data_IF_396324129335
#
_entry.id   IF_396324129335
#
_cell.length_a   1.000
_cell.length_b   1.000
_cell.length_c   1.000
_cell.angle_alpha   90.00
_cell.angle_beta   90.00
_cell.angle_gamma   90.00
#
_symmetry.space_group_name_H-M   'P 1'
#
loop_
_entity.id
_entity.type
_entity.pdbx_description
1 polymer ?
#
# COMPACT_ATOMS: atom_id res chain seq x y z
N UNK A 1 -3.04 -1.55 -22.47
CA UNK A 1 -1.89 -1.48 -23.20
C UNK A 1 -1.63 -2.30 -23.35
N UNK A 2 -0.94 -2.95 -25.21
CA UNK A 2 -0.86 -4.33 -25.48
C UNK A 2 0.75 -4.70 -24.70
N UNK A 3 1.69 -3.59 -24.41
CA UNK A 3 2.89 -3.71 -23.69
C UNK A 3 2.66 -4.21 -22.40
N UNK A 4 1.66 -3.49 -21.75
CA UNK A 4 1.79 -3.80 -20.11
C UNK A 4 1.14 -5.09 -20.12
N UNK A 5 0.23 -5.33 -20.88
CA UNK A 5 -0.29 -6.97 -20.44
C UNK A 5 0.61 -7.72 -21.13
N UNK A 6 1.56 -7.46 -21.75
CA UNK A 6 2.52 -8.87 -22.34
C UNK A 6 3.42 -9.30 -20.87
N UNK A 7 3.76 -7.70 -20.56
CA UNK A 7 4.63 -7.95 -19.06
C UNK A 7 4.26 -8.42 -18.11
N UNK A 8 2.95 -8.38 -17.80
CA UNK A 8 2.01 -8.75 -16.68
C UNK A 8 1.63 -10.60 -16.87
N UNK A 9 1.51 -10.97 -18.20
CA UNK A 9 1.36 -12.48 -18.71
C UNK A 9 2.43 -13.03 -18.91
N UNK A 10 3.74 -12.47 -18.89
CA UNK A 10 4.98 -13.33 -18.94
C UNK A 10 5.47 -13.76 -17.62
N UNK A 11 5.51 -12.70 -16.57
CA UNK A 11 5.60 -12.45 -15.16
C UNK A 11 4.43 -14.04 -14.43
N UNK A 12 3.31 -13.28 -14.57
CA UNK A 12 2.18 -14.47 -14.30
C UNK A 12 2.43 -16.13 -14.82
N UNK A 13 3.16 -16.24 -15.85
CA UNK A 13 3.73 -17.51 -16.96
C UNK A 13 4.57 -18.17 -15.80
N UNK A 14 5.63 -17.18 -15.46
CA UNK A 14 6.99 -18.07 -14.60
C UNK A 14 6.72 -18.02 -12.81
N UNK A 15 5.81 -16.97 -12.33
CA UNK A 15 4.81 -17.16 -10.97
C UNK A 15 3.94 -17.15 -10.52
N UNK A 16 3.42 -18.61 -10.77
CA UNK A 16 1.97 -19.12 -10.43
C UNK A 16 1.65 -18.31 -9.63
N UNK A 17 2.12 -17.81 -8.42
CA UNK A 17 1.46 -16.85 -7.50
C UNK A 17 0.77 -15.78 -7.76
N UNK A 18 1.40 -15.05 -9.10
CA UNK A 18 0.71 -13.37 -9.80
C UNK A 18 -0.78 -14.25 -10.46
N UNK A 19 -1.27 -13.23 -9.77
CA UNK A 19 -2.96 -13.26 -10.47
C UNK A 19 -3.08 -11.59 -10.94
N UNK A 20 -3.74 -12.01 -11.98
CA UNK A 20 -3.79 -10.56 -12.91
C UNK A 20 -5.87 -10.43 -13.09
N UNK A 21 -6.27 -9.39 -13.05
CA UNK A 21 -7.83 -9.51 -12.79
C UNK A 21 -7.40 -8.12 -14.39
N UNK A 22 -8.19 -8.69 -15.12
CA UNK A 22 -8.54 -7.39 -16.25
C UNK A 22 -9.42 -6.74 -16.47
N UNK A 23 -9.54 -5.20 -16.05
CA UNK A 23 -10.64 -4.98 -15.95
C UNK A 23 -11.42 -4.30 -17.73
N UNK A 24 -12.69 -4.33 -17.52
CA UNK A 24 -12.86 -3.68 -18.86
C UNK A 24 -13.31 -2.26 -19.18
N UNK A 25 -13.09 -1.83 -17.96
CA UNK A 25 -13.43 -0.24 -17.95
C UNK A 25 -12.39 -0.12 -16.85
N UNK A 26 -11.93 1.45 -17.49
CA UNK A 26 -11.14 1.98 -15.60
C UNK A 26 -12.37 2.39 -14.67
N UNK A 27 -11.56 2.03 -13.63
CA UNK A 27 -12.75 2.40 -12.49
C UNK A 27 -11.53 3.21 -11.58
N UNK A 28 -10.71 3.84 -11.84
CA UNK A 28 -9.32 4.45 -11.40
C UNK A 28 -8.89 3.40 -10.04
N UNK A 29 -8.19 3.96 -9.43
CA UNK A 29 -7.23 3.02 -8.23
C UNK A 29 -8.01 2.21 -7.19
N UNK A 30 -9.31 2.70 -6.59
CA UNK A 30 -10.25 1.84 -5.55
C UNK A 30 -10.67 0.81 -6.20
N UNK A 31 -11.42 0.96 -6.94
CA UNK A 31 -11.71 -0.38 -8.09
C UNK A 31 -10.66 -1.22 -8.77
N UNK A 32 -9.83 -0.53 -8.93
CA UNK A 32 -8.92 -1.72 -9.28
C UNK A 32 -8.14 -2.29 -7.88
N UNK A 33 -7.99 -1.83 -7.11
CA UNK A 33 -7.87 -2.51 -5.79
C UNK A 33 -8.71 -3.40 -5.14
N UNK A 34 -9.67 -3.08 -5.09
CA UNK A 34 -10.88 -3.86 -4.87
C UNK A 34 -11.27 -5.41 -5.71
N UNK A 35 -10.58 -5.12 -7.10
CA UNK A 35 -10.61 -6.22 -8.49
C UNK A 35 -9.52 -7.17 -7.43
N UNK A 36 -8.55 -6.31 -7.33
CA UNK A 36 -7.13 -6.99 -6.71
C UNK A 36 -7.49 -8.07 -5.60
N UNK A 37 -8.31 -7.06 -4.66
CA UNK A 37 -8.05 -7.70 -3.02
C UNK A 37 -9.07 -9.00 -3.59
N UNK A 38 -10.20 -8.91 -4.06
CA UNK A 38 -10.69 -10.26 -4.73
C UNK A 38 -10.22 -11.62 -4.77
N UNK A 39 -8.93 -11.45 -5.90
CA UNK A 39 -8.11 -12.53 -5.91
C UNK A 39 -7.03 -12.78 -4.44
N UNK A 40 -6.67 -11.87 -3.79
CA UNK A 40 -5.81 -12.24 -2.57
C UNK A 40 -6.13 -12.96 -1.78
N UNK A 41 -5.40 -13.76 -1.29
CA UNK A 41 -5.63 -15.54 -0.27
C UNK A 41 -4.81 -15.30 0.76
N UNK A 42 -4.12 -14.27 0.80
CA UNK A 42 -3.06 -14.16 2.28
C UNK A 42 -3.69 -13.75 3.23
N UNK A 43 -3.24 -13.48 4.76
CA UNK A 43 -3.94 -13.53 5.83
C UNK A 43 -3.90 -11.92 6.04
N UNK A 44 -3.32 -11.56 5.28
CA UNK A 44 -2.67 -9.88 5.03
C UNK A 44 -2.72 -9.21 3.84
N UNK A 45 -2.75 -7.87 3.78
CA UNK A 45 -2.58 -7.30 2.19
C UNK A 45 -1.94 -6.15 2.27
N UNK A 46 -1.13 -6.03 1.33
CA UNK A 46 -0.17 -5.28 1.23
C UNK A 46 -0.19 -4.13 -0.12
N UNK A 47 -0.38 -2.39 -0.12
CA UNK A 47 -0.85 -1.86 -1.18
C UNK A 47 0.68 -1.10 -1.90
N UNK A 48 1.30 -1.84 -3.10
CA UNK A 48 2.17 -1.26 -3.61
C UNK A 48 1.80 -0.60 -4.83
N UNK A 49 2.63 0.39 -5.12
CA UNK A 49 1.81 1.65 -6.18
C UNK A 49 2.81 0.26 -7.63
N UNK A 50 1.93 0.40 -8.95
CA UNK A 50 2.87 0.21 -9.83
C UNK A 50 4.48 0.51 -10.50
N UNK A 51 4.40 1.56 -9.92
CA UNK A 51 5.89 2.10 -9.87
C UNK A 51 7.18 2.63 -8.89
N UNK A 52 6.86 1.93 -7.56
CA UNK A 52 7.36 2.11 -6.90
C UNK A 52 8.48 0.50 -6.61
N UNK A 53 8.95 0.47 -5.59
CA UNK A 53 10.07 -0.57 -5.04
C UNK A 53 9.72 -0.60 -3.58
N UNK A 54 9.91 -2.12 -3.78
CA UNK A 54 10.04 -2.92 -1.90
C UNK A 54 11.27 -3.00 -1.88
N UNK A 55 11.73 -2.81 -0.33
CA UNK A 55 13.29 -3.22 -0.28
C UNK A 55 13.13 -4.69 -0.41
N UNK A 56 14.41 -5.51 -0.86
CA UNK A 56 14.95 -6.91 -1.11
C UNK A 56 14.23 -7.55 0.12
N UNK A 57 14.32 -7.21 1.11
CA UNK A 57 14.04 -8.06 2.69
C UNK A 57 12.22 -7.62 3.11
N UNK A 58 11.57 -6.81 2.20
CA UNK A 58 10.51 -6.04 3.01
C UNK A 58 9.72 -7.16 3.42
N UNK A 59 8.73 -8.11 2.62
CA UNK A 59 8.11 -9.69 3.46
C UNK A 59 8.75 -10.09 4.11
N UNK A 60 10.02 -10.64 4.29
CA UNK A 60 10.85 -11.43 4.96
C UNK A 60 10.18 -10.64 6.29
N UNK A 61 11.09 -9.43 6.47
CA UNK A 61 10.79 -8.65 7.77
C UNK A 61 9.72 -8.41 8.20
N UNK A 62 8.71 -8.18 7.30
CA UNK A 62 6.81 -7.93 7.83
C UNK A 62 6.41 -9.31 8.18
N UNK A 63 6.41 -10.31 7.63
CA UNK A 63 6.30 -11.87 8.10
C UNK A 63 7.34 -11.59 9.80
N UNK A 64 7.95 -11.71 9.84
CA UNK A 64 8.16 -11.63 11.03
C UNK A 64 8.29 -11.24 12.21
N UNK A 65 7.68 -9.83 11.69
CA UNK A 65 7.17 -8.93 12.78
C UNK A 65 5.82 -9.41 13.20
N UNK A 66 5.29 -9.74 11.97
CA UNK A 66 3.41 -9.80 12.29
C UNK A 66 3.39 -10.95 13.10
N UNK A 67 4.52 -11.96 12.95
CA UNK A 67 4.50 -13.09 14.11
C UNK A 67 5.05 -13.34 15.47
N UNK A 68 5.59 -11.70 15.30
CA UNK A 68 5.94 -11.74 16.82
C UNK A 68 4.57 -10.67 17.57
N UNK A 69 4.43 -10.23 16.81
CA UNK A 69 2.93 -9.14 16.95
C UNK A 69 1.79 -9.55 16.11
N UNK A 70 0.62 -11.31 16.82
CA UNK A 70 -0.09 -12.04 16.03
C UNK A 70 -1.42 -10.85 16.33
N UNK A 71 -1.63 -9.93 16.97
CA UNK A 71 -2.74 -9.00 17.68
C UNK A 71 -2.91 -7.94 16.65
N UNK A 72 -1.77 -7.98 15.77
CA UNK A 72 -1.99 -6.65 14.79
C UNK A 72 -2.39 -6.82 13.45
N UNK A 73 -3.18 -5.90 13.12
CA UNK A 73 -4.54 -5.79 11.94
C UNK A 73 -4.18 -5.27 11.10
N UNK A 74 -3.68 -3.85 11.79
CA UNK A 74 -2.73 -2.60 11.03
C UNK A 74 -1.64 -2.62 11.10
N UNK A 75 -0.58 -3.10 9.81
CA UNK A 75 0.92 -2.37 9.95
C UNK A 75 1.28 -1.14 9.08
N UNK A 76 2.41 -0.37 9.64
CA UNK A 76 2.95 0.23 8.52
C UNK A 76 4.46 0.70 8.58
N UNK A 77 5.27 0.84 7.96
CA UNK A 77 6.60 0.82 7.62
C UNK A 77 7.08 2.36 7.12
N UNK A 78 8.33 2.70 7.70
CA UNK A 78 9.07 3.78 6.91
C UNK A 78 9.41 3.09 5.51
N UNK A 79 9.29 4.76 4.72
CA UNK A 79 9.12 5.03 3.72
C UNK A 79 10.84 6.11 3.74
N UNK A 80 11.32 5.93 1.83
CA UNK A 80 12.34 6.96 1.24
C UNK A 80 11.61 7.25 -0.34
N UNK A 81 12.48 8.12 -0.46
CA UNK A 81 12.08 8.25 -1.93
C UNK A 81 13.46 7.79 -2.81
N UNK A 82 12.98 6.83 -4.31
CA UNK A 82 14.25 6.86 -5.05
C UNK A 82 14.04 7.86 -6.18
N UNK A 83 15.20 8.19 -6.87
CA UNK A 83 15.11 9.01 -8.34
C UNK A 83 15.28 8.22 -9.69
N UNK A 84 15.19 8.95 -10.42
CA UNK A 84 15.01 7.72 -11.63
C UNK A 84 16.14 7.33 -11.99
N UNK A 85 17.21 7.38 -11.82
CA UNK A 85 18.74 6.97 -11.19
C UNK A 85 18.99 5.88 -10.09
N UNK A 86 17.67 5.44 -9.74
CA UNK A 86 17.76 4.81 -8.43
C UNK A 86 18.10 5.24 -7.48
N UNK A 87 18.84 6.32 -6.81
CA UNK A 87 19.47 6.71 -5.77
C UNK A 87 18.45 6.91 -4.78
N UNK A 88 18.53 6.53 -3.55
CA UNK A 88 17.60 6.63 -2.31
C UNK A 88 18.01 8.32 -1.76
N UNK A 89 16.74 8.45 -1.28
CA UNK A 89 17.05 10.22 -0.84
C UNK A 89 15.61 10.37 0.28
N UNK A 90 15.52 10.99 0.93
CA UNK A 90 14.79 11.92 1.76
C UNK A 90 14.11 10.73 2.66
N UNK A 91 14.11 10.10 3.59
CA UNK A 91 13.71 8.96 4.26
C UNK A 91 12.78 9.57 5.45
N UNK A 92 11.51 9.53 5.28
CA UNK A 92 10.44 9.28 6.15
C UNK A 92 10.54 8.45 7.34
N UNK A 93 10.85 8.58 8.28
CA UNK A 93 11.22 8.09 9.51
C UNK A 93 9.87 8.19 10.41
N UNK A 94 8.45 7.24 10.47
CA UNK A 94 7.09 7.19 11.08
C UNK A 94 7.51 7.21 12.50
N UNK A 95 6.40 7.61 13.07
CA UNK A 95 6.49 7.42 14.79
C UNK A 95 5.49 6.56 14.64
N UNK A 96 6.04 5.85 16.10
CA UNK A 96 4.67 4.89 16.89
C UNK A 96 3.61 5.28 16.61
N UNK A 97 2.20 4.61 16.67
CA UNK A 97 0.73 4.68 16.54
C UNK A 97 0.05 5.90 17.33
N UNK A 98 0.28 6.53 16.43
CA UNK A 98 -0.67 8.12 17.44
C UNK A 98 -1.81 8.58 16.59
N UNK A 99 -2.98 8.45 17.08
CA UNK A 99 -4.53 8.88 16.48
C UNK A 99 -4.42 10.18 16.34
N UNK A 100 -4.31 10.77 16.94
CA UNK A 100 -4.13 12.39 17.04
C UNK A 100 -3.41 12.80 15.76
N UNK A 101 -2.28 12.10 15.07
CA UNK A 101 -1.09 13.24 14.16
C UNK A 101 -2.26 12.08 12.97
N UNK A 102 -2.52 10.97 13.37
CA UNK A 102 -3.13 10.37 11.86
C UNK A 102 -4.57 10.76 11.50
N UNK A 103 -4.69 11.85 12.28
CA UNK A 103 -6.28 12.70 12.03
C UNK A 103 -5.96 13.59 11.06
N UNK A 104 -4.49 14.09 11.27
CA UNK A 104 -4.18 15.08 10.40
C UNK A 104 -3.41 15.00 9.52
N UNK A 105 -2.59 13.59 9.37
CA UNK A 105 -1.75 13.06 8.25
C UNK A 105 -1.37 11.97 8.08
N UNK A 106 -1.52 11.73 6.66
CA UNK A 106 -1.69 9.97 6.49
C UNK A 106 -0.16 9.60 6.55
N UNK A 107 0.18 9.15 8.48
CA UNK A 107 1.42 8.38 8.07
C UNK A 107 1.42 7.07 8.25
N UNK A 108 0.27 6.65 8.03
CA UNK A 108 0.58 4.98 7.35
C UNK A 108 1.13 4.88 5.71
N UNK A 109 0.63 5.83 4.89
CA UNK A 109 0.83 5.42 3.50
C UNK A 109 1.40 4.71 2.94
N UNK A 110 2.61 4.64 2.71
CA UNK A 110 3.81 3.55 2.47
C UNK A 110 4.67 3.04 3.19
N UNK A 111 4.88 1.59 3.36
CA UNK A 111 4.08 0.26 3.07
C UNK A 111 2.64 0.20 4.18
N UNK A 112 1.27 0.34 3.42
CA UNK A 112 0.69 -0.30 4.64
C UNK A 112 0.35 -1.51 4.80
N UNK A 113 0.19 -2.34 5.50
CA UNK A 113 -0.12 -3.97 5.86
C UNK A 113 -1.47 -3.77 6.60
N UNK A 114 -2.17 -4.97 6.33
CA UNK A 114 -4.01 -4.81 6.47
C UNK A 114 -4.11 -6.26 6.73
N UNK A 115 -4.75 -6.30 7.94
CA UNK A 115 -5.92 -7.84 7.63
C UNK A 115 -6.78 -7.78 6.78
N UNK A 116 -6.36 -8.95 6.04
CA UNK A 116 -7.15 -9.31 4.75
C UNK A 116 -8.91 -9.15 5.38
N UNK A 117 -9.38 -9.84 6.42
CA UNK A 117 -10.33 -10.12 7.17
C UNK A 117 -10.79 -8.70 7.43
N UNK A 118 -10.30 -8.08 8.54
CA UNK A 118 -10.63 -6.35 8.29
C UNK A 118 -11.11 -6.03 7.29
N UNK A 119 -10.39 -5.74 5.97
CA UNK A 119 -10.49 -4.86 4.86
C UNK A 119 -11.49 -5.85 4.36
N UNK A 120 -11.91 -6.63 4.30
CA UNK A 120 -12.92 -7.36 3.64
C UNK A 120 -14.07 -7.24 4.97
N UNK A 121 -14.00 -7.44 5.77
CA UNK A 121 -15.29 -7.00 6.50
C UNK A 121 -15.66 -4.62 6.82
N UNK A 122 -14.84 -4.40 6.16
CA UNK A 122 -14.74 -2.82 5.57
C UNK A 122 -15.72 -2.51 4.51
N UNK A 123 -15.83 -3.63 3.42
CA UNK A 123 -15.85 -3.54 2.04
C UNK A 123 -14.74 -2.90 1.02
N UNK A 124 -14.04 -3.32 1.61
CA UNK A 124 -12.57 -2.66 0.60
C UNK A 124 -12.52 -1.20 0.64
N UNK A 125 -11.70 -0.78 -0.55
CA UNK A 125 -12.14 0.84 -0.87
C UNK A 125 -12.94 1.49 -1.25
N UNK A 126 -13.41 3.03 -1.10
CA UNK A 126 -14.40 3.23 -1.62
C UNK A 126 -14.06 3.77 -2.88
N UNK A 127 -14.74 4.04 -3.93
CA UNK A 127 -14.94 5.01 -4.96
C UNK A 127 -15.52 5.95 -5.02
N UNK A 128 -14.60 7.26 -5.52
CA UNK A 128 -14.94 8.51 -5.56
C UNK A 128 -13.98 9.53 -4.53
N UNK A 129 -12.93 8.52 -3.77
CA UNK A 129 -11.69 9.01 -3.04
C UNK A 129 -10.47 9.18 -3.80
N UNK A 130 -10.01 8.97 -5.01
CA UNK A 130 -9.18 8.33 -5.50
C UNK A 130 -8.18 9.69 -5.34
N UNK A 131 -6.65 9.75 -5.01
CA UNK A 131 -6.09 10.44 -4.28
C UNK A 131 -5.61 10.15 -2.53
N UNK A 132 -7.07 9.75 -2.16
CA UNK A 132 -6.96 9.75 -0.50
C UNK A 132 -7.96 7.77 0.00
N UNK A 133 -7.53 7.58 -1.13
CA UNK A 133 -8.27 5.87 -1.02
C UNK A 133 -7.70 5.22 0.07
N UNK A 134 -6.49 5.11 0.26
CA UNK A 134 -5.48 4.27 1.32
C UNK A 134 -6.20 5.49 2.41
N UNK A 135 -5.79 6.74 2.85
CA UNK A 135 -6.14 7.30 3.79
C UNK A 135 -7.62 6.83 4.50
N UNK A 136 -8.61 7.01 3.17
CA UNK A 136 -9.94 6.29 3.91
C UNK A 136 -9.97 5.10 4.71
N UNK A 137 -9.46 4.22 3.74
CA UNK A 137 -9.08 2.64 4.60
C UNK A 137 -8.67 2.76 5.58
N UNK A 138 -7.42 3.17 5.73
CA UNK A 138 -6.70 3.20 6.76
C UNK A 138 -7.16 3.66 8.23
N UNK A 139 -7.57 4.89 8.57
CA UNK A 139 -8.71 5.72 8.99
C UNK A 139 -10.21 4.46 9.57
N UNK A 140 -11.11 4.38 8.43
CA UNK A 140 -11.41 3.41 8.39
C UNK A 140 -11.24 1.64 9.69
N UNK A 141 -10.50 1.53 9.08
CA UNK A 141 -9.69 0.43 10.15
C UNK A 141 -8.94 1.30 11.71
N UNK A 142 -8.41 2.18 11.53
CA UNK A 142 -8.33 2.22 12.85
C UNK A 142 -9.66 2.80 14.11
N UNK A 143 -10.89 2.99 13.28
CA UNK A 143 -11.94 2.88 13.73
C UNK A 143 -12.58 1.99 14.56
N UNK A 144 -11.85 0.23 14.14
CA UNK A 144 -12.51 -0.16 14.80
C UNK A 144 -11.28 -1.50 15.30
N UNK A 145 -10.50 -0.42 15.30
CA UNK A 145 -9.09 -1.33 16.06
C UNK A 145 -8.56 -0.61 17.54
N UNK A 146 -7.98 -1.34 18.49
CA UNK A 146 -8.00 -1.02 19.44
C UNK A 146 -5.96 -0.73 19.33
N UNK A 147 -5.58 0.47 20.03
CA UNK A 147 -4.41 0.64 19.82
C UNK A 147 -3.17 -0.09 19.63
N UNK A 148 -3.17 -0.91 20.62
CA UNK A 148 -2.52 -2.17 20.45
C UNK A 148 -2.59 -3.54 19.65
N UNK A 149 -3.48 -3.35 18.54
CA UNK A 149 -3.79 -3.89 17.16
C UNK A 149 -2.93 -3.18 16.27
N UNK A 150 -2.57 -1.72 16.03
CA UNK A 150 -1.81 -0.86 15.02
C UNK A 150 -0.26 -1.33 15.66
N UNK A 151 0.38 -1.29 14.61
CA UNK A 151 1.92 -1.35 14.77
C UNK A 151 3.10 -0.98 13.82
N UNK A 152 3.64 -0.37 14.09
CA UNK A 152 4.49 0.55 13.15
C UNK A 152 6.16 -0.58 13.59
N UNK A 153 6.81 -0.96 12.21
CA UNK A 153 7.49 -1.37 11.86
C UNK A 153 8.79 -0.21 11.23
N UNK A 154 9.87 -0.35 12.47
CA UNK A 154 10.82 1.12 12.38
C UNK A 154 11.71 0.46 11.26
N UNK A 155 11.68 0.26 10.06
CA UNK A 155 12.39 0.14 8.85
C UNK A 155 11.91 0.74 7.84
N UNK A 156 12.61 1.09 6.86
CA UNK A 156 12.72 1.77 5.39
C UNK A 156 12.73 0.66 4.84
N UNK A 157 11.11 0.01 3.84
CA UNK A 157 11.13 -1.17 3.46
C UNK A 157 10.19 -1.02 2.09
N UNK A 158 9.65 0.58 1.52
CA UNK A 158 9.32 1.08 0.57
C UNK A 158 10.12 1.90 -0.14
N UNK A 159 10.15 1.77 -0.88
CA UNK A 159 10.66 3.46 -2.39
C UNK A 159 10.21 3.92 -2.91
N UNK A 160 9.31 5.09 -2.61
CA UNK A 160 8.66 5.47 -3.57
C UNK A 160 9.31 6.26 -4.67
N UNK A 161 9.11 6.11 -5.67
CA UNK A 161 9.90 6.92 -6.89
C UNK A 161 8.91 7.94 -7.18
N UNK A 162 9.95 8.86 -7.44
CA UNK A 162 9.49 10.41 -7.53
C UNK A 162 10.03 10.67 -9.37
N UNK A 163 9.24 10.18 -9.71
CA UNK A 163 9.47 11.05 -11.50
C UNK A 163 8.57 12.23 -12.19
N UNK A 164 8.45 12.66 -12.92
CA UNK A 164 7.98 13.68 -13.47
C UNK A 164 6.41 13.20 -13.62
N UNK A 165 5.57 13.84 -12.79
CA UNK A 165 4.25 13.31 -12.88
C UNK A 165 3.77 12.24 -11.80
N UNK A 166 4.36 11.72 -10.47
CA UNK A 166 4.29 11.17 -9.31
C UNK A 166 3.84 12.15 -8.50
N UNK A 167 3.09 12.01 -7.25
CA UNK A 167 2.69 12.39 -6.48
C UNK A 167 3.71 12.80 -5.68
N UNK A 168 4.58 12.01 -5.57
CA UNK A 168 6.04 11.85 -4.75
C UNK A 168 6.55 13.60 -4.55
N UNK A 169 6.17 14.15 -6.28
CA UNK A 169 6.89 15.67 -6.29
C UNK A 169 6.02 17.08 -5.82
N UNK A 170 4.91 16.51 -5.32
CA UNK A 170 4.01 17.34 -4.45
C UNK A 170 1.98 16.94 -4.97
N UNK A 171 1.73 17.51 -4.27
CA UNK A 171 0.40 17.49 -3.76
C UNK A 171 -0.91 17.95 -5.33
N UNK A 172 -0.21 18.67 -6.06
CA UNK A 172 -0.93 19.16 -7.11
C UNK A 172 -0.69 18.73 -8.07
N UNK A 173 -0.26 17.95 -8.18
CA UNK A 173 0.11 17.27 -9.73
C UNK A 173 -1.21 16.19 -10.76
N UNK A 174 -1.80 15.98 -9.78
CA UNK A 174 -3.08 14.72 -9.94
C UNK A 174 -4.46 15.55 -10.62
N UNK A 175 -4.87 16.58 -11.33
CA UNK A 175 -5.80 17.00 -11.84
C UNK A 175 -7.40 16.40 -10.77
N UNK A 176 -7.33 15.44 -10.11
CA UNK A 176 -8.42 15.24 -9.32
C UNK A 176 -8.18 15.25 -7.77
N UNK A 177 -7.24 15.45 -7.20
CA UNK A 177 -6.92 16.18 -6.22
C UNK A 177 -7.25 17.05 -5.34
#
# INVERSE_FOLDING_TARGET
EPQVRAVLEDHARREPRIRICWRERNGHISAASNSALALARGDYVALLDHDDELHPNAVAIIIETLQQHPQWQLAYTDEDKIDADGQRYDPYFKPDWNPDLFHGQNCVSHLGIYSRALVNALGGFREGLEGSQDWDLALRCSERLQGDQIGHIPAVLYHWRAIAGSTAQGVGQKGYA
#
